data_IF_811688214576
#
_entry.id   IF_811688214576
#
_cell.length_a   1.000
_cell.length_b   1.000
_cell.length_c   1.000
_cell.angle_alpha   90.00
_cell.angle_beta   90.00
_cell.angle_gamma   90.00
#
_symmetry.space_group_name_H-M   'P 1'
#
loop_
_entity.id
_entity.type
_entity.pdbx_description
1 polymer ?
#
# COMPACT_ATOMS: atom_id res chain seq x y z
N UNK A 1 -5.57 -11.66 16.54
CA UNK A 1 -4.85 -10.42 17.26
C UNK A 1 -5.00 -9.08 16.50
N UNK A 2 -5.49 -8.87 15.81
CA UNK A 2 -6.13 -7.54 15.81
C UNK A 2 -7.27 -7.31 16.31
N UNK A 3 -8.11 -8.41 15.89
CA UNK A 3 -9.44 -8.60 17.18
C UNK A 3 -9.60 -8.51 18.30
N UNK A 4 -8.31 -8.90 19.18
CA UNK A 4 -8.13 -8.28 20.29
C UNK A 4 -7.75 -6.74 21.12
N UNK A 5 -7.66 -5.79 19.92
CA UNK A 5 -7.14 -4.44 19.92
C UNK A 5 -5.85 -3.89 19.65
N UNK A 6 -5.10 -4.92 18.72
CA UNK A 6 -4.12 -5.07 19.24
C UNK A 6 -3.39 -4.08 17.50
N UNK A 7 -2.44 -3.41 17.12
CA UNK A 7 -2.04 -3.18 15.53
C UNK A 7 -0.88 -3.75 15.66
N UNK A 8 -0.86 -4.20 14.01
CA UNK A 8 0.23 -5.32 13.37
C UNK A 8 0.83 -4.03 12.12
N UNK A 9 1.62 -3.97 12.02
CA UNK A 9 2.89 -3.15 11.11
C UNK A 9 3.45 -4.25 10.58
N UNK A 10 3.44 -3.94 8.84
CA UNK A 10 4.24 -4.95 8.15
C UNK A 10 5.23 -4.42 7.08
N UNK A 11 6.10 -4.56 6.62
CA UNK A 11 6.76 -4.29 5.62
C UNK A 11 6.20 -5.72 4.45
N UNK A 12 5.80 -5.70 3.15
CA UNK A 12 5.36 -6.60 2.34
C UNK A 12 5.29 -5.69 0.57
N UNK A 13 5.41 -6.55 -0.20
CA UNK A 13 5.49 -6.48 -1.82
C UNK A 13 4.05 -7.80 -1.89
N UNK A 14 4.15 -8.32 -1.03
CA UNK A 14 2.93 -9.16 -1.59
C UNK A 14 1.34 -8.46 -1.65
N UNK A 15 0.84 -8.48 -2.76
CA UNK A 15 -0.32 -7.88 -3.15
C UNK A 15 -1.22 -8.83 -2.43
N UNK A 16 -1.63 -9.97 -2.33
CA UNK A 16 -2.41 -10.75 -1.54
C UNK A 16 -2.50 -10.29 0.39
N UNK A 17 -1.60 -9.90 0.50
CA UNK A 17 -1.22 -9.47 2.30
C UNK A 17 -1.98 -8.09 2.09
N UNK A 18 -1.30 -6.97 1.11
CA UNK A 18 -1.57 -6.05 1.40
C UNK A 18 -2.76 -5.46 1.03
N UNK A 19 -3.63 -6.35 0.29
CA UNK A 19 -5.05 -5.93 -0.21
C UNK A 19 -6.17 -5.93 0.94
N UNK A 20 -5.43 -6.76 2.14
CA UNK A 20 -6.33 -6.84 3.32
C UNK A 20 -5.98 -5.91 4.23
N UNK A 21 -5.01 -5.37 4.07
CA UNK A 21 -4.52 -4.11 5.24
C UNK A 21 -5.74 -3.02 5.65
N UNK A 22 -5.88 -2.27 6.15
CA UNK A 22 -6.92 -1.34 6.78
C UNK A 22 -6.45 0.07 6.14
N UNK A 23 -4.93 0.22 6.17
CA UNK A 23 -4.26 1.12 6.23
C UNK A 23 -2.91 0.86 5.73
N UNK A 24 -2.42 1.38 4.30
CA UNK A 24 -1.12 1.33 3.48
C UNK A 24 -0.23 2.81 4.00
N UNK A 25 0.78 2.61 3.95
CA UNK A 25 2.06 3.47 3.89
C UNK A 25 2.83 3.24 2.31
N UNK A 26 2.22 4.10 1.28
CA UNK A 26 3.56 3.86 0.18
C UNK A 26 4.84 4.34 0.14
N UNK A 27 5.43 4.16 0.02
CA UNK A 27 7.27 4.39 0.03
C UNK A 27 7.97 4.52 -1.71
N UNK A 28 8.42 5.58 -1.59
CA UNK A 28 8.70 5.67 -2.84
C UNK A 28 9.89 7.28 -3.48
N UNK A 29 9.32 7.73 -5.18
CA UNK A 29 8.90 6.85 -5.97
C UNK A 29 10.14 5.57 -6.49
N UNK A 30 11.41 5.73 -6.02
CA UNK A 30 12.20 4.69 -6.32
C UNK A 30 12.64 3.93 -5.01
N UNK A 31 13.98 3.40 -5.19
CA UNK A 31 14.73 2.79 -4.26
C UNK A 31 15.72 3.52 -3.88
N UNK A 32 16.41 3.61 -2.84
CA UNK A 32 18.00 4.50 -2.55
C UNK A 32 17.41 5.69 -2.61
N UNK A 33 18.31 6.71 -3.08
CA UNK A 33 18.71 7.86 -3.08
C UNK A 33 17.28 8.62 -4.20
N UNK A 34 16.71 7.37 -5.14
CA UNK A 34 15.40 8.34 -5.43
C UNK A 34 13.79 7.97 -4.96
N UNK A 35 14.46 7.32 -3.62
CA UNK A 35 13.16 6.98 -2.71
C UNK A 35 13.04 8.09 -1.34
N UNK A 36 12.51 7.23 -0.45
CA UNK A 36 12.74 7.76 1.43
C UNK A 36 11.08 8.50 0.94
N UNK A 37 10.74 9.15 0.32
CA UNK A 37 9.00 9.99 0.38
C UNK A 37 7.81 8.58 0.77
N UNK A 38 7.20 9.96 1.55
CA UNK A 38 5.66 8.84 1.53
C UNK A 38 5.00 9.65 0.42
N UNK A 39 4.97 8.30 -0.80
CA UNK A 39 4.22 8.63 -1.78
C UNK A 39 2.11 8.81 -1.86
N UNK A 40 2.40 7.79 -0.64
CA UNK A 40 0.54 7.68 -0.33
C UNK A 40 0.21 7.45 0.95
N UNK A 41 -0.56 7.49 1.71
CA UNK A 41 -1.25 6.80 2.53
C UNK A 41 -2.35 6.77 3.12
N UNK A 42 -3.34 5.99 3.33
CA UNK A 42 -4.62 5.90 3.03
C UNK A 42 -4.65 4.33 3.21
N UNK A 43 -6.68 4.60 3.36
CA UNK A 43 -6.99 3.14 2.77
C UNK A 43 -6.54 2.24 1.15
N UNK A 44 -6.94 0.83 1.22
CA UNK A 44 -6.89 0.08 -0.16
C UNK A 44 -7.21 1.02 -1.10
N UNK A 45 -8.27 1.69 -1.00
CA UNK A 45 -9.32 3.32 -2.00
C UNK A 45 -8.57 4.41 -2.21
N UNK A 46 -7.45 4.57 -1.25
CA UNK A 46 -6.68 5.94 -1.65
C UNK A 46 -5.65 5.52 -2.13
N UNK A 47 -4.30 4.85 -2.28
CA UNK A 47 -3.64 3.77 -2.86
C UNK A 47 -3.91 3.42 -4.09
N UNK A 48 -4.97 3.50 -4.60
CA UNK A 48 -5.24 2.64 -6.05
C UNK A 48 -5.34 4.06 -6.33
N UNK A 49 -6.00 4.94 -6.10
CA UNK A 49 -6.40 6.06 -6.95
C UNK A 49 -4.89 7.34 -7.06
N UNK A 50 -4.23 6.91 -6.09
CA UNK A 50 -2.93 8.00 -5.98
C UNK A 50 -2.04 7.64 -7.46
N UNK A 51 -1.61 7.94 -8.54
CA UNK A 51 -0.91 7.77 -9.57
C UNK A 51 0.14 7.72 -9.54
N UNK A 52 1.14 8.36 -8.38
CA UNK A 52 2.63 8.34 -8.16
C UNK A 52 2.98 6.97 -7.44
N UNK A 53 1.82 6.53 -6.72
CA UNK A 53 1.92 5.23 -6.26
C UNK A 53 2.13 3.82 -7.03
N UNK A 54 3.24 3.45 -7.05
CA UNK A 54 3.52 1.70 -7.75
C UNK A 54 2.67 0.91 -7.18
N UNK A 55 2.94 1.14 -6.00
CA UNK A 55 1.98 -0.05 -5.19
C UNK A 55 0.62 -0.01 -5.45
N UNK A 56 0.19 1.31 -5.52
CA UNK A 56 -1.37 1.31 -5.78
C UNK A 56 -2.08 0.75 -7.43
N UNK A 57 -0.99 1.36 -8.35
CA UNK A 57 -0.59 0.43 -10.08
C UNK A 57 -1.02 -0.68 -9.96
N UNK A 58 -0.13 -1.42 -9.09
CA UNK A 58 -0.16 -2.92 -9.53
C UNK A 58 -1.59 -3.25 -8.34
N UNK A 59 -1.64 -3.04 -7.41
CA UNK A 59 -3.13 -3.52 -6.55
C UNK A 59 -4.65 -3.07 -6.97
N UNK A 60 -4.45 -1.67 -7.65
CA UNK A 60 -5.68 -1.70 -8.69
C UNK A 60 -6.06 -2.88 -9.96
N UNK A 61 -4.98 -2.99 -10.46
CA UNK A 61 -4.88 -4.50 -11.33
C UNK A 61 -5.28 -5.87 -10.44
N UNK A 62 -4.67 -5.91 -9.23
CA UNK A 62 -4.70 -7.25 -8.68
C UNK A 62 -6.04 -7.29 -8.33
N UNK A 63 -6.82 -6.50 -7.96
CA UNK A 63 -8.05 -6.34 -7.31
C UNK A 63 -9.19 -6.06 -8.42
N UNK A 64 -8.70 -6.50 -10.08
CA UNK A 64 -9.77 -6.46 -10.61
C UNK A 64 -11.07 -5.60 -11.02
N UNK A 65 -10.35 -4.03 -10.54
CA UNK A 65 -11.15 -3.17 -10.54
C UNK A 65 -10.95 -1.55 -11.54
N UNK A 66 -11.68 -1.60 -12.54
CA UNK A 66 -11.78 -1.23 -13.50
C UNK A 66 -11.42 0.39 -13.63
#
# INVERSE_FOLDING_TARGET
>A
MVSRGNSVFVIEHNLDVVKNADWIIDLGPGGGENGGNVVAAGTVSDIIKEKNSYTGQYLKKHLNVT
#
